data_IF_752475455030
#
_entry.id   IF_752475455030
#
_cell.length_a   1.000
_cell.length_b   1.000
_cell.length_c   1.000
_cell.angle_alpha   90.00
_cell.angle_beta   90.00
_cell.angle_gamma   90.00
#
_symmetry.space_group_name_H-M   'P 1'
#
loop_
_entity.id
_entity.type
_entity.pdbx_description
1 polymer ?
#
# COMPACT_ATOMS: atom_id res chain seq x y z
N UNK A 1 -34.88 -4.80 14.18
CA UNK A 1 -34.33 -4.95 15.42
C UNK A 1 -35.25 -4.46 16.95
N UNK A 2 -34.83 -3.46 17.22
CA UNK A 2 -35.51 -2.38 17.96
C UNK A 2 -37.13 -2.85 18.16
N UNK A 3 -38.01 -3.01 16.59
CA UNK A 3 -39.33 -2.89 16.14
C UNK A 3 -39.92 -4.47 16.43
N UNK A 4 -38.64 -5.17 16.02
CA UNK A 4 -39.18 -6.98 16.03
C UNK A 4 -39.12 -7.59 17.88
N UNK A 5 -38.16 -6.56 18.34
CA UNK A 5 -38.46 -6.83 19.83
C UNK A 5 -39.48 -6.53 20.29
N UNK A 6 -40.01 -5.15 20.26
CA UNK A 6 -41.29 -4.52 20.52
C UNK A 6 -42.46 -5.41 20.46
N UNK A 7 -42.59 -5.61 19.21
CA UNK A 7 -43.41 -6.47 18.47
C UNK A 7 -43.49 -7.76 19.16
N UNK A 8 -42.60 -8.51 19.42
CA UNK A 8 -42.88 -9.73 20.23
C UNK A 8 -43.07 -9.47 22.09
N UNK A 9 -42.14 -9.32 22.01
CA UNK A 9 -42.63 -7.93 23.73
C UNK A 9 -44.89 -8.11 23.58
N UNK A 10 -44.86 -7.43 23.05
CA UNK A 10 -46.25 -6.91 23.05
C UNK A 10 -46.95 -8.09 22.39
N UNK A 11 -46.41 -9.40 21.79
CA UNK A 11 -47.45 -10.31 21.28
C UNK A 11 -47.75 -11.45 22.44
N UNK A 12 -46.49 -11.61 23.32
CA UNK A 12 -46.32 -12.48 24.56
C UNK A 12 -47.15 -11.99 25.52
N UNK A 13 -47.00 -10.42 25.23
CA UNK A 13 -47.90 -10.22 27.00
C UNK A 13 -49.56 -9.91 26.37
N UNK A 14 -49.97 -9.72 25.32
CA UNK A 14 -51.19 -10.49 24.73
C UNK A 14 -51.59 -11.43 24.99
N UNK A 15 -50.47 -12.33 24.88
CA UNK A 15 -50.77 -14.30 24.66
C UNK A 15 -50.74 -14.23 26.41
N UNK A 16 -49.85 -14.12 27.32
CA UNK A 16 -50.26 -13.89 28.66
C UNK A 16 -51.07 -13.25 29.69
N UNK A 17 -51.30 -12.56 29.27
CA UNK A 17 -52.82 -11.72 29.70
C UNK A 17 -54.27 -12.19 29.66
N UNK A 18 -54.13 -13.25 28.16
CA UNK A 18 -55.04 -14.19 27.95
C UNK A 18 -55.03 -15.15 28.40
N UNK A 19 -54.30 -15.56 29.08
CA UNK A 19 -54.59 -16.68 30.34
C UNK A 19 -55.90 -17.37 30.49
N UNK A 20 -56.53 -17.97 29.67
CA UNK A 20 -57.86 -18.57 30.03
C UNK A 20 -58.56 -19.02 31.18
N UNK A 21 -58.89 -18.27 31.98
CA UNK A 21 -59.69 -18.87 33.46
C UNK A 21 -60.53 -19.86 32.84
N UNK A 22 -61.07 -19.93 31.50
CA UNK A 22 -62.48 -20.40 31.52
C UNK A 22 -62.12 -22.01 31.65
N UNK A 23 -61.16 -22.53 31.96
CA UNK A 23 -61.72 -24.02 32.13
C UNK A 23 -62.05 -24.06 33.74
N UNK A 24 -62.34 -22.78 34.57
CA UNK A 24 -63.52 -23.11 35.63
C UNK A 24 -64.47 -23.28 35.73
N UNK A 25 -65.35 -23.14 34.61
CA UNK A 25 -66.52 -22.26 34.23
C UNK A 25 -67.44 -24.31 34.92
N UNK A 26 -68.16 -23.54 35.76
CA UNK A 26 -69.19 -24.67 36.21
C UNK A 26 -68.32 -25.16 37.78
N UNK A 27 -67.41 -24.90 37.89
CA UNK A 27 -66.43 -25.59 39.06
C UNK A 27 -66.80 -24.57 40.56
N UNK A 28 -66.70 -23.52 40.14
CA UNK A 28 -66.70 -22.22 41.46
C UNK A 28 -68.08 -21.42 41.20
N UNK A 29 -68.40 -20.83 42.45
CA UNK A 29 -69.22 -20.03 42.37
C UNK A 29 -68.60 -18.62 41.52
N UNK A 30 -69.78 -18.09 40.55
CA UNK A 30 -69.63 -17.11 39.78
C UNK A 30 -68.78 -15.90 40.51
N UNK A 31 -69.31 -15.84 41.48
CA UNK A 31 -68.76 -14.67 42.29
C UNK A 31 -67.45 -15.00 42.76
N UNK A 32 -66.89 -16.16 43.13
CA UNK A 32 -65.55 -15.87 42.93
C UNK A 32 -64.41 -15.93 41.87
N UNK A 33 -65.18 -16.78 40.82
CA UNK A 33 -64.71 -16.50 39.76
C UNK A 33 -64.66 -14.98 39.18
N UNK A 34 -65.77 -14.06 39.35
CA UNK A 34 -65.34 -12.74 38.77
C UNK A 34 -64.84 -12.23 39.83
N UNK A 35 -64.09 -12.31 41.04
CA UNK A 35 -63.56 -11.84 41.98
C UNK A 35 -61.97 -12.03 41.66
N UNK A 36 -61.83 -13.36 41.19
CA UNK A 36 -60.35 -13.99 40.89
C UNK A 36 -60.20 -13.24 39.38
N UNK A 37 -60.86 -13.04 38.45
CA UNK A 37 -60.94 -12.62 36.90
C UNK A 37 -60.23 -10.86 37.62
N UNK A 38 -61.39 -10.37 38.05
CA UNK A 38 -60.82 -8.79 38.77
C UNK A 38 -59.30 -8.88 39.07
N UNK A 39 -59.11 -9.55 39.86
CA UNK A 39 -57.61 -9.61 40.62
C UNK A 39 -56.93 -9.96 39.84
N UNK A 40 -56.89 -10.91 39.19
CA UNK A 40 -55.55 -11.06 38.02
C UNK A 40 -56.20 -10.19 37.01
N UNK A 41 -56.90 -9.48 36.35
CA UNK A 41 -56.77 -8.33 35.45
C UNK A 41 -56.28 -7.02 36.01
N UNK A 42 -56.19 -6.95 37.53
CA UNK A 42 -55.80 -5.80 38.32
C UNK A 42 -54.31 -6.38 38.79
N UNK A 43 -53.90 -7.27 38.51
CA UNK A 43 -52.20 -7.63 38.55
C UNK A 43 -51.67 -7.45 37.20
N UNK A 44 -52.32 -7.66 36.45
CA UNK A 44 -51.78 -7.77 34.68
C UNK A 44 -51.79 -6.42 34.46
N UNK A 45 -52.55 -5.87 34.67
CA UNK A 45 -52.57 -4.12 34.48
C UNK A 45 -51.28 -3.25 35.09
N UNK A 46 -51.03 -4.12 36.23
CA UNK A 46 -50.08 -3.32 37.13
C UNK A 46 -48.55 -3.82 36.28
N UNK A 47 -48.28 -4.72 36.21
CA UNK A 47 -47.42 -5.83 35.46
C UNK A 47 -47.06 -5.16 34.04
N UNK A 48 -48.39 -5.07 33.26
CA UNK A 48 -47.90 -4.87 31.43
C UNK A 48 -48.06 -3.90 31.47
N UNK A 49 -48.01 -2.76 32.32
CA UNK A 49 -47.83 -1.12 32.43
C UNK A 49 -46.90 -0.78 30.77
N UNK A 50 -47.80 -0.17 30.09
CA UNK A 50 -46.78 0.36 28.55
C UNK A 50 -45.29 1.02 29.29
N UNK A 51 -45.08 1.84 30.31
CA UNK A 51 -43.73 2.08 30.88
C UNK A 51 -42.69 1.28 31.16
N UNK A 52 -42.92 -0.56 31.59
CA UNK A 52 -42.65 -1.32 31.99
C UNK A 52 -42.19 -2.15 30.77
N UNK A 53 -43.48 -1.99 29.77
CA UNK A 53 -42.70 -2.32 28.41
C UNK A 53 -41.37 -1.85 28.07
N UNK A 54 -41.95 -0.50 27.85
CA UNK A 54 -41.10 0.21 26.81
C UNK A 54 -39.41 -0.16 27.63
N UNK A 55 -39.21 0.05 29.21
CA UNK A 55 -37.92 -0.23 29.72
C UNK A 55 -37.57 -1.71 29.87
N UNK A 56 -38.12 -2.57 29.74
CA UNK A 56 -38.37 -4.05 29.00
C UNK A 56 -37.90 -3.97 27.60
N UNK A 57 -38.30 -3.54 26.59
CA UNK A 57 -37.60 -2.89 25.52
C UNK A 57 -36.33 -2.44 25.16
N UNK A 58 -35.94 -1.95 25.83
CA UNK A 58 -34.79 -0.90 25.78
C UNK A 58 -33.63 -1.93 26.24
N UNK A 59 -33.69 -2.86 27.36
CA UNK A 59 -33.26 -2.79 28.44
C UNK A 59 -32.82 -4.66 27.35
N UNK A 60 -33.34 -4.89 26.63
CA UNK A 60 -33.40 -6.30 25.74
C UNK A 60 -32.42 -5.83 24.80
N UNK A 61 -32.82 -4.35 24.10
CA UNK A 61 -31.72 -3.87 22.82
C UNK A 61 -30.54 -3.37 23.52
N UNK A 62 -30.38 -2.97 24.78
CA UNK A 62 -28.95 -2.58 25.39
C UNK A 62 -28.35 -4.28 25.04
N UNK A 63 -28.75 -5.00 26.06
CA UNK A 63 -28.18 -6.45 25.88
C UNK A 63 -27.80 -6.95 24.48
N UNK A 64 -28.85 -6.73 23.20
CA UNK A 64 -28.43 -7.35 22.70
C UNK A 64 -27.75 -6.24 21.30
N UNK A 65 -27.72 -5.10 22.02
CA UNK A 65 -26.34 -4.40 21.40
C UNK A 65 -24.67 -4.42 21.87
N UNK A 66 -24.82 -4.58 23.01
CA UNK A 66 -23.71 -5.12 23.60
C UNK A 66 -23.16 -6.73 23.21
N UNK A 67 -23.95 -7.67 23.12
CA UNK A 67 -23.71 -8.80 22.30
C UNK A 67 -23.11 -8.39 21.43
N UNK A 68 -23.89 -7.97 20.42
CA UNK A 68 -23.51 -7.81 19.04
C UNK A 68 -22.24 -7.14 19.01
N UNK A 69 -22.08 -6.16 19.72
CA UNK A 69 -20.75 -5.54 19.63
C UNK A 69 -19.32 -6.44 20.26
N UNK A 70 -19.67 -7.38 20.80
CA UNK A 70 -18.67 -8.18 21.58
C UNK A 70 -18.68 -9.14 20.21
N UNK A 71 -19.63 -9.86 19.66
CA UNK A 71 -19.68 -10.37 18.37
C UNK A 71 -18.61 -10.19 17.30
N UNK A 72 -18.89 -8.78 16.79
CA UNK A 72 -18.16 -8.32 15.73
C UNK A 72 -17.05 -8.34 15.89
N UNK A 73 -16.65 -7.71 17.25
CA UNK A 73 -15.06 -7.70 17.68
C UNK A 73 -14.50 -9.03 17.40
N UNK A 74 -15.19 -9.96 17.85
CA UNK A 74 -14.33 -11.53 17.94
C UNK A 74 -14.47 -11.98 16.57
N UNK A 75 -15.29 -11.30 15.27
CA UNK A 75 -15.62 -11.47 14.19
C UNK A 75 -14.07 -10.95 13.73
N UNK A 76 -14.01 -9.85 13.66
CA UNK A 76 -12.63 -8.86 13.67
C UNK A 76 -11.60 -9.18 13.55
N UNK A 77 -11.52 -10.05 14.91
CA UNK A 77 -10.00 -10.14 15.70
C UNK A 77 -10.04 -11.87 14.98
N UNK A 78 -10.85 -12.28 14.46
CA UNK A 78 -11.02 -13.76 13.88
C UNK A 78 -10.25 -13.74 12.51
N UNK A 79 -10.22 -12.62 11.85
CA UNK A 79 -10.61 -11.92 10.83
C UNK A 79 -8.75 -11.80 10.34
N UNK A 80 -7.71 -12.79 10.30
CA UNK A 80 -6.72 -12.47 10.60
C UNK A 80 -6.07 -12.27 8.75
N UNK A 81 -6.79 -12.11 8.13
CA UNK A 81 -6.51 -12.01 6.70
C UNK A 81 -5.65 -10.17 6.48
N UNK A 82 -5.11 -10.21 5.09
CA UNK A 82 -4.19 -8.96 4.95
C UNK A 82 -5.63 -7.96 4.89
N UNK A 83 -5.72 -7.01 5.82
CA UNK A 83 -7.04 -6.34 5.49
C UNK A 83 -6.85 -5.03 4.22
N UNK A 84 -7.82 -5.05 3.72
CA UNK A 84 -8.12 -4.35 2.30
C UNK A 84 -7.08 -2.70 2.13
N UNK A 85 -7.16 -2.12 3.14
CA UNK A 85 -6.74 -0.65 3.71
C UNK A 85 -5.02 -0.97 3.63
N UNK A 86 -4.32 -2.15 3.75
CA UNK A 86 -2.79 -2.39 3.88
C UNK A 86 -2.32 -2.42 2.58
N UNK A 87 -3.61 -3.12 1.53
CA UNK A 87 -3.19 -3.30 0.16
C UNK A 87 -3.26 -2.25 -0.72
N UNK A 88 -1.78 -1.44 -1.56
CA UNK A 88 -2.25 -0.83 -2.34
C UNK A 88 -3.08 -0.87 -3.32
N UNK A 89 -3.33 0.47 -3.84
CA UNK A 89 -4.61 0.71 -5.10
C UNK A 89 -4.26 -0.14 -6.41
N UNK A 90 -3.12 -0.52 -6.70
CA UNK A 90 -2.49 -1.07 -7.58
C UNK A 90 -2.60 -2.51 -7.65
N UNK A 91 -2.42 -3.42 -6.25
CA UNK A 91 -2.96 -4.25 -6.36
C UNK A 91 -4.36 -4.82 -6.04
N UNK A 92 -4.92 -3.57 -5.45
CA UNK A 92 -6.43 -4.30 -5.07
C UNK A 92 -7.52 -3.95 -6.46
N UNK A 93 -7.00 -2.59 -7.31
CA UNK A 93 -8.20 -2.72 -8.37
C UNK A 93 -7.16 -2.79 -9.64
N UNK A 94 -7.32 -3.79 -10.26
CA UNK A 94 -6.27 -4.49 -11.57
C UNK A 94 -7.14 -3.62 -12.53
N UNK A 95 -8.27 -3.13 -12.84
CA UNK A 95 -9.13 -2.73 -14.22
C UNK A 95 -8.92 -1.31 -14.80
N UNK A 96 -8.00 -0.62 -14.13
CA UNK A 96 -8.05 0.85 -14.49
C UNK A 96 -6.53 1.61 -14.74
N UNK A 97 -5.83 0.14 -15.48
CA UNK A 97 -4.19 0.87 -16.44
C UNK A 97 -3.50 0.54 -14.87
N UNK A 98 -1.96 -0.57 -15.11
CA UNK A 98 -1.27 -0.19 -14.14
C UNK A 98 -0.38 0.23 -14.19
N UNK A 99 0.34 1.14 -13.27
CA UNK A 99 1.33 2.07 -12.98
C UNK A 99 2.12 0.95 -12.47
N UNK A 100 3.56 1.03 -13.02
CA UNK A 100 4.52 0.36 -12.63
C UNK A 100 4.96 0.63 -11.23
N UNK A 101 5.47 2.15 -11.38
CA UNK A 101 5.99 2.97 -10.10
C UNK A 101 5.26 3.11 -8.82
N UNK A 102 3.70 3.15 -8.98
CA UNK A 102 2.99 3.05 -8.01
C UNK A 102 2.49 1.16 -7.57
N UNK A 103 3.21 0.35 -8.60
CA UNK A 103 2.90 -1.22 -8.14
C UNK A 103 4.28 -1.24 -7.32
N UNK A 104 5.33 -0.87 -7.41
CA UNK A 104 6.52 -1.21 -7.09
C UNK A 104 6.39 -0.51 -5.57
N UNK A 105 5.80 0.93 -5.34
CA UNK A 105 5.67 0.83 -3.73
C UNK A 105 4.82 0.39 -3.20
N UNK A 106 3.81 -0.22 -3.84
CA UNK A 106 2.61 -0.71 -2.39
C UNK A 106 2.83 -2.17 -3.14
N UNK A 107 4.19 -2.91 -3.59
CA UNK A 107 4.78 -4.10 -3.18
C UNK A 107 5.70 -3.82 -2.20
N UNK A 108 6.53 -3.06 -1.84
CA UNK A 108 7.60 -2.61 -0.82
C UNK A 108 6.41 -2.25 0.10
N UNK A 109 5.48 -1.98 0.27
CA UNK A 109 4.51 -1.47 1.52
C UNK A 109 3.47 -3.16 2.18
N UNK A 110 3.74 -4.19 1.14
CA UNK A 110 2.89 -5.18 1.51
C UNK A 110 3.60 -5.81 3.24
N UNK A 111 2.45 -6.74 4.05
CA UNK A 111 3.32 -6.61 5.53
C UNK A 111 3.35 -8.08 5.12
N UNK A 112 4.56 -8.51 6.15
CA UNK A 112 5.24 -9.72 6.04
C UNK A 112 4.36 -10.48 7.46
N UNK A 113 3.95 -11.48 6.92
CA UNK A 113 2.92 -12.23 7.60
C UNK A 113 4.32 -13.76 7.73
N UNK A 114 4.44 -13.70 9.30
CA UNK A 114 5.17 -14.90 10.09
C UNK A 114 4.27 -15.27 10.97
N UNK A 115 4.07 -16.52 10.76
CA UNK A 115 3.44 -17.32 11.91
C UNK A 115 4.17 -17.15 13.17
N UNK A 116 3.28 -16.81 14.44
CA UNK A 116 3.92 -16.86 15.38
C UNK A 116 4.08 -18.38 15.59
N UNK A 117 5.14 -18.75 16.06
CA UNK A 117 5.35 -20.23 16.55
C UNK A 117 5.01 -20.67 17.94
N UNK A 118 3.91 -20.08 18.51
CA UNK A 118 3.15 -20.62 19.74
C UNK A 118 1.69 -20.66 19.41
N UNK A 119 1.87 -21.56 19.36
CA UNK A 119 0.45 -22.50 20.24
C UNK A 119 -1.35 -22.57 19.39
N UNK A 120 -0.78 -22.51 18.29
CA UNK A 120 -2.11 -22.41 17.26
C UNK A 120 -2.12 -23.54 16.18
N UNK A 121 -2.60 -24.53 16.47
CA UNK A 121 -2.69 -25.43 14.96
C UNK A 121 -2.92 -25.24 13.84
N UNK A 122 -2.38 -24.50 13.20
CA UNK A 122 -2.98 -23.64 12.18
C UNK A 122 -2.75 -25.24 11.15
N UNK A 123 -4.04 -25.19 10.16
CA UNK A 123 -3.77 -26.62 9.30
C UNK A 123 -2.84 -26.14 8.58
N UNK A 124 -1.84 -27.27 8.20
CA UNK A 124 -0.68 -27.68 7.32
C UNK A 124 -0.81 -26.83 5.96
N UNK A 125 -2.02 -26.88 5.80
CA UNK A 125 -2.57 -26.38 4.12
C UNK A 125 -1.80 -24.47 4.43
N UNK A 126 -2.19 -24.12 5.22
CA UNK A 126 -2.45 -22.61 5.47
C UNK A 126 -0.93 -21.60 5.78
N UNK A 127 -0.16 -22.85 6.35
CA UNK A 127 1.32 -22.48 6.39
C UNK A 127 1.62 -22.97 5.31
N UNK A 128 1.58 -23.61 4.49
CA UNK A 128 2.12 -24.02 3.10
C UNK A 128 1.89 -22.75 2.34
N UNK A 129 0.37 -22.20 2.25
CA UNK A 129 0.43 -20.71 1.68
C UNK A 129 0.66 -19.65 2.49
N UNK A 130 1.10 -19.57 3.64
CA UNK A 130 1.86 -18.63 4.19
C UNK A 130 3.17 -18.19 3.56
N UNK A 131 3.68 -19.20 3.69
CA UNK A 131 5.03 -19.45 3.07
C UNK A 131 5.49 -19.27 1.69
N UNK A 132 4.49 -19.55 0.59
CA UNK A 132 4.29 -18.98 -1.04
C UNK A 132 3.94 -17.96 -0.70
N UNK A 133 3.46 -17.34 0.24
CA UNK A 133 3.08 -15.69 -0.10
C UNK A 133 4.28 -14.64 0.48
N UNK A 134 5.04 -15.29 1.48
CA UNK A 134 6.42 -14.75 2.25
C UNK A 134 7.63 -14.35 0.88
N UNK A 135 7.54 -16.28 0.33
CA UNK A 135 8.46 -16.41 -1.00
C UNK A 135 8.44 -15.63 -2.15
N UNK A 136 6.95 -15.00 -2.65
CA UNK A 136 6.31 -14.25 -3.32
C UNK A 136 6.77 -12.74 -2.96
N UNK A 137 6.72 -12.61 -1.94
CA UNK A 137 6.94 -11.30 -1.77
C UNK A 137 8.44 -10.88 -1.53
N UNK A 138 9.22 -11.79 -1.20
CA UNK A 138 10.63 -11.66 -1.30
C UNK A 138 10.98 -11.69 -2.49
N UNK A 139 10.52 -12.49 -3.59
CA UNK A 139 11.13 -12.68 -5.12
C UNK A 139 10.70 -11.04 -5.81
N UNK A 140 9.21 -10.55 -5.46
CA UNK A 140 8.37 -9.15 -6.26
C UNK A 140 9.70 -8.12 -5.21
N UNK A 141 9.84 -8.37 -4.22
CA UNK A 141 11.01 -7.16 -3.79
C UNK A 141 12.08 -6.90 -4.38
N UNK A 142 12.48 -8.16 -4.75
CA UNK A 142 13.91 -8.41 -5.61
C UNK A 142 13.98 -7.84 -7.21
N UNK A 143 12.92 -8.19 -7.50
CA UNK A 143 12.37 -7.63 -8.77
C UNK A 143 12.11 -6.19 -8.58
N UNK A 144 11.23 -5.63 -8.09
CA UNK A 144 11.40 -4.26 -7.61
C UNK A 144 12.75 -3.39 -7.43
N UNK A 145 13.69 -3.83 -6.63
CA UNK A 145 15.03 -3.31 -6.51
C UNK A 145 15.30 -3.51 -7.25
N UNK A 146 15.74 -4.28 -8.40
CA UNK A 146 16.00 -4.45 -9.40
C UNK A 146 16.06 -3.61 -10.95
N UNK A 147 14.40 -3.30 -10.74
CA UNK A 147 14.30 -2.15 -11.74
C UNK A 147 14.46 -0.83 -11.34
N UNK A 148 14.44 -0.36 -10.04
CA UNK A 148 14.34 0.87 -9.60
C UNK A 148 16.45 1.13 -10.16
N UNK A 149 17.32 0.14 -9.54
CA UNK A 149 18.60 -0.03 -10.09
C UNK A 149 18.99 0.12 -11.71
N UNK A 150 17.81 -0.58 -12.03
CA UNK A 150 18.09 -0.77 -13.71
C UNK A 150 17.71 0.81 -14.30
N UNK A 151 16.77 1.12 -13.31
CA UNK A 151 16.16 2.96 -13.82
C UNK A 151 17.41 3.61 -13.94
N UNK A 152 18.09 3.85 -12.92
CA UNK A 152 18.89 4.86 -12.66
C UNK A 152 20.15 4.16 -13.03
N UNK A 153 20.81 3.06 -13.95
CA UNK A 153 21.76 2.51 -13.99
C UNK A 153 21.64 2.93 -15.86
N UNK A 154 20.63 3.35 -16.19
CA UNK A 154 20.16 3.12 -17.61
C UNK A 154 20.55 4.96 -18.27
N UNK A 155 19.85 5.69 -16.90
CA UNK A 155 19.80 7.00 -17.26
C UNK A 155 21.58 7.50 -17.06
N UNK A 156 22.27 6.49 -16.68
CA UNK A 156 23.52 6.97 -16.63
C UNK A 156 24.42 6.56 -17.84
N UNK A 157 24.15 5.57 -18.55
CA UNK A 157 24.37 4.64 -19.85
C UNK A 157 24.01 5.84 -20.87
N UNK A 158 23.10 6.14 -20.73
CA UNK A 158 22.51 6.88 -21.90
C UNK A 158 22.78 8.34 -22.14
N UNK A 159 23.43 8.55 -20.72
CA UNK A 159 24.16 9.94 -20.56
C UNK A 159 25.73 9.80 -21.07
N UNK A 160 26.30 8.56 -20.79
CA UNK A 160 27.51 8.33 -21.54
C UNK A 160 27.59 8.19 -22.58
N UNK A 161 26.55 7.68 -23.61
CA UNK A 161 26.13 7.06 -24.62
C UNK A 161 26.01 8.66 -25.53
N UNK A 162 25.20 9.34 -25.33
CA UNK A 162 25.22 10.68 -25.77
C UNK A 162 26.70 11.23 -25.85
N UNK A 163 27.10 11.44 -24.81
CA UNK A 163 28.77 12.12 -25.01
C UNK A 163 29.39 11.43 -25.75
N UNK A 164 29.27 10.09 -26.38
CA UNK A 164 30.02 9.35 -26.67
C UNK A 164 30.11 10.28 -28.62
N UNK A 165 29.08 9.64 -28.53
CA UNK A 165 28.27 10.05 -29.97
C UNK A 165 28.52 11.31 -30.08
N UNK A 166 28.07 12.33 -29.09
CA UNK A 166 29.00 13.91 -29.21
C UNK A 166 30.16 14.48 -29.71
N UNK A 167 31.13 13.04 -29.24
CA UNK A 167 32.25 13.14 -29.50
C UNK A 167 32.90 12.78 -30.78
N UNK A 168 32.05 11.20 -30.98
CA UNK A 168 32.14 11.13 -32.37
C UNK A 168 32.09 11.92 -33.46
N UNK A 169 30.73 12.72 -33.61
CA UNK A 169 29.80 13.48 -34.73
C UNK A 169 30.97 14.18 -34.59
N UNK A 170 31.56 15.16 -33.36
CA UNK A 170 32.63 16.07 -34.03
C UNK A 170 34.12 15.86 -34.21
N UNK A 171 34.42 14.77 -34.19
CA UNK A 171 35.64 14.33 -34.98
C UNK A 171 35.21 14.29 -36.66
N UNK A 172 34.47 13.78 -36.86
CA UNK A 172 33.40 13.75 -38.18
C UNK A 172 33.11 15.07 -38.69
N UNK A 173 32.85 15.96 -37.79
CA UNK A 173 33.05 17.34 -38.67
C UNK A 173 33.97 17.73 -38.87
N UNK A 174 34.88 17.89 -37.76
CA UNK A 174 36.41 18.80 -37.78
C UNK A 174 37.49 17.93 -38.80
N UNK A 175 37.25 16.71 -39.22
CA UNK A 175 38.10 15.97 -39.66
C UNK A 175 37.94 14.93 -41.01
N UNK A 176 38.31 14.99 -42.70
CA UNK A 176 38.11 14.67 -43.58
C UNK A 176 38.26 12.92 -43.03
N UNK A 177 38.76 12.35 -42.09
CA UNK A 177 39.16 11.32 -42.38
C UNK A 177 38.08 10.20 -41.12
N UNK A 178 37.88 8.80 -41.34
CA UNK A 178 37.05 8.33 -40.77
C UNK A 178 37.60 8.26 -39.07
N UNK A 179 36.53 8.42 -38.59
CA UNK A 179 36.76 8.58 -36.74
C UNK A 179 38.12 7.63 -36.47
N UNK A 180 38.42 5.79 -36.69
CA UNK A 180 39.04 5.09 -36.16
C UNK A 180 40.60 5.56 -36.81
N UNK A 181 40.62 6.05 -38.25
CA UNK A 181 41.85 6.74 -38.02
C UNK A 181 42.33 8.00 -37.55
N UNK A 182 41.48 9.10 -36.87
CA UNK A 182 41.64 9.96 -36.21
C UNK A 182 42.10 9.51 -35.19
N UNK A 183 42.00 8.66 -34.32
CA UNK A 183 42.24 7.82 -32.92
C UNK A 183 43.82 6.93 -33.18
N UNK A 184 43.83 6.48 -34.55
CA UNK A 184 45.30 5.61 -34.52
C UNK A 184 46.17 6.69 -34.89
N UNK A 185 46.32 8.09 -35.25
CA UNK A 185 47.03 8.85 -36.27
C UNK A 185 47.02 10.01 -35.02
N UNK A 186 46.04 10.01 -33.53
CA UNK A 186 46.33 10.51 -32.52
C UNK A 186 47.65 11.17 -32.07
N UNK A 187 48.14 10.05 -31.52
CA UNK A 187 49.43 10.07 -30.86
C UNK A 187 50.31 10.83 -31.70
N UNK A 188 50.31 10.17 -32.88
CA UNK A 188 51.53 10.65 -33.96
C UNK A 188 52.04 12.47 -34.91
N UNK A 189 50.27 12.47 -34.54
CA UNK A 189 50.27 14.00 -34.75
C UNK A 189 50.04 15.15 -33.79
N UNK A 190 49.93 14.15 -32.88
CA UNK A 190 50.22 15.13 -31.09
C UNK A 190 51.81 15.08 -31.27
N UNK A 191 52.45 14.21 -31.45
CA UNK A 191 54.00 14.41 -31.04
C UNK A 191 54.64 14.82 -32.34
N UNK A 192 54.25 14.97 -33.98
CA UNK A 192 54.82 16.19 -34.52
C UNK A 192 54.10 17.38 -33.51
N UNK A 193 53.27 17.66 -33.75
CA UNK A 193 52.68 19.30 -33.42
C UNK A 193 53.44 19.89 -32.31
N UNK A 194 54.08 18.95 -30.89
CA UNK A 194 55.42 18.97 -29.81
C UNK A 194 56.28 19.42 -30.14
N UNK A 195 56.86 18.31 -31.41
CA UNK A 195 58.27 18.87 -31.95
C UNK A 195 58.28 20.09 -32.77
N UNK A 196 57.05 20.36 -33.54
CA UNK A 196 57.07 21.37 -34.28
C UNK A 196 57.29 22.65 -33.32
N UNK A 197 56.12 22.85 -31.96
CA UNK A 197 56.05 23.79 -30.74
C UNK A 197 57.69 23.56 -30.28
N UNK A 198 58.43 22.76 -30.16
CA UNK A 198 59.75 22.81 -29.72
C UNK A 198 60.06 23.19 -30.67
N UNK A 199 60.50 23.49 -31.77
CA UNK A 199 61.76 23.97 -32.59
C UNK A 199 61.31 25.46 -33.22
N UNK A 200 59.86 25.65 -32.54
CA UNK A 200 59.37 27.26 -32.78
C UNK A 200 59.78 27.78 -31.21
N UNK A 201 59.95 26.98 -30.12
CA UNK A 201 60.10 27.73 -28.66
C UNK A 201 61.52 27.91 -29.43
N UNK A 202 62.80 26.40 -29.56
CA UNK A 202 63.85 26.84 -29.71
C UNK A 202 64.06 28.10 -30.97
N UNK A 203 63.73 28.22 -31.92
CA UNK A 203 63.74 29.59 -32.76
C UNK A 203 63.91 30.99 -31.81
N UNK A 204 62.76 30.98 -31.42
CA UNK A 204 62.00 32.30 -30.59
C UNK A 204 62.79 32.43 -29.33
N UNK A 205 63.65 31.79 -28.45
CA UNK A 205 64.25 31.66 -27.86
C UNK A 205 65.72 32.02 -28.31
N UNK A 206 66.54 31.44 -29.31
CA UNK A 206 67.52 32.16 -29.69
C UNK A 206 67.76 33.55 -30.60
N UNK A 207 65.99 33.90 -31.13
CA UNK A 207 66.10 35.33 -31.48
C UNK A 207 65.27 36.61 -30.42
N UNK A 208 65.44 36.03 -29.24
CA UNK A 208 64.72 36.63 -28.11
C UNK A 208 65.49 38.23 -27.75
N UNK A 209 67.26 37.78 -27.64
CA UNK A 209 67.35 38.89 -28.04
C UNK A 209 67.68 40.02 -29.04
N UNK A 210 66.95 39.66 -30.09
CA UNK A 210 66.82 40.65 -31.42
C UNK A 210 65.89 41.11 -32.03
N UNK A 211 64.99 40.70 -31.54
CA UNK A 211 63.76 41.61 -32.35
C UNK A 211 62.09 41.07 -31.62
N UNK A 212 61.59 42.78 -30.81
CA UNK A 212 60.05 42.83 -30.26
C UNK A 212 59.34 42.18 -30.73
N UNK A 213 58.92 41.64 -32.08
CA UNK A 213 57.97 41.13 -32.70
C UNK A 213 57.82 39.95 -32.40
N UNK A 214 59.18 39.43 -31.94
CA UNK A 214 59.00 37.86 -31.44
C UNK A 214 58.48 37.78 -30.43
N UNK A 215 59.09 38.43 -29.45
CA UNK A 215 58.31 38.67 -27.94
C UNK A 215 57.31 38.79 -27.93
N UNK A 216 56.76 39.83 -28.45
CA UNK A 216 54.82 39.42 -28.67
C UNK A 216 54.16 38.27 -29.01
N UNK A 217 54.47 37.50 -29.65
CA UNK A 217 54.46 36.71 -30.10
C UNK A 217 54.59 35.46 -29.40
N UNK A 218 55.37 35.29 -28.36
CA UNK A 218 55.57 34.51 -27.58
C UNK A 218 54.30 34.83 -26.21
N UNK A 219 54.38 35.79 -25.69
CA UNK A 219 53.59 36.51 -25.03
C UNK A 219 52.06 35.94 -25.08
N UNK A 220 51.81 36.37 -26.71
CA UNK A 220 50.48 35.40 -26.87
C UNK A 220 50.25 34.09 -26.74
N UNK A 221 51.40 33.23 -27.04
CA UNK A 221 51.61 31.88 -26.16
C UNK A 221 51.39 31.51 -25.19
N UNK A 222 51.33 32.56 -24.05
CA UNK A 222 51.18 31.92 -22.36
C UNK A 222 50.11 32.39 -22.15
N UNK A 223 49.46 33.78 -22.46
CA UNK A 223 48.29 33.73 -21.98
C UNK A 223 47.21 32.94 -23.56
#
# INVERSE_FOLDING_TARGET
>A
MYQQIADFIKDEFTRQSNCEIDDLDGQVPLEVLNALKAALQKRNSERFKVTKHDALCKQVYELEREWRKRQIREVIELIGEIPRYAIGTEIRDKDHGVSIDKLIDDVLKLPNMAVAEEGHETPETDFKVLNEYTNLRNELIKKCNAIKLGESNLQEKEYQAKLINSLLDAIKESTTSDVSNYFEAYHKRVFTALQDSKYLLEDAIKSYESDSAKRAKLQQLMD
#
